data_IF_747838784104
#
_entry.id   IF_747838784104
#
_cell.length_a   1.000
_cell.length_b   1.000
_cell.length_c   1.000
_cell.angle_alpha   90.00
_cell.angle_beta   90.00
_cell.angle_gamma   90.00
#
_symmetry.space_group_name_H-M   'P 1'
#
loop_
_entity.id
_entity.type
_entity.pdbx_description
1 polymer ?
#
# COMPACT_ATOMS: atom_id res chain seq x y z
N UNK A 1 -15.64 3.68 -49.94
CA UNK A 1 -16.06 5.49 -48.73
C UNK A 1 -17.53 5.73 -48.78
N UNK A 2 -18.52 4.92 -48.93
CA UNK A 2 -19.88 4.97 -48.33
C UNK A 2 -20.46 3.47 -48.85
N UNK A 3 -19.76 2.55 -48.36
CA UNK A 3 -20.24 1.01 -48.41
C UNK A 3 -20.67 0.61 -47.03
N UNK A 4 -22.01 0.08 -47.18
CA UNK A 4 -22.62 -1.00 -45.69
C UNK A 4 -21.63 -2.05 -46.29
N UNK A 5 -20.86 -2.78 -45.20
CA UNK A 5 -20.78 -3.91 -44.73
C UNK A 5 -21.50 -4.83 -43.65
N UNK A 6 -21.96 -6.00 -44.01
CA UNK A 6 -22.96 -6.27 -43.44
C UNK A 6 -22.25 -8.14 -43.07
N UNK A 7 -21.74 -8.40 -41.84
CA UNK A 7 -21.44 -9.76 -41.60
C UNK A 7 -22.64 -10.25 -41.38
N UNK A 8 -22.05 -11.98 -42.03
CA UNK A 8 -23.18 -12.85 -41.96
C UNK A 8 -23.01 -13.93 -40.86
N UNK A 9 -21.78 -14.08 -40.52
CA UNK A 9 -20.85 -15.14 -39.63
C UNK A 9 -19.75 -14.60 -39.09
N UNK A 10 -19.12 -15.14 -38.22
CA UNK A 10 -17.85 -14.73 -37.47
C UNK A 10 -16.96 -14.24 -38.37
N UNK A 11 -15.96 -13.63 -38.06
CA UNK A 11 -14.37 -13.57 -38.79
C UNK A 11 -13.19 -13.66 -38.00
N UNK A 12 -12.13 -13.91 -38.54
CA UNK A 12 -11.18 -14.00 -38.03
C UNK A 12 -10.57 -12.77 -38.99
N UNK A 13 -9.32 -11.83 -38.33
CA UNK A 13 -8.83 -10.78 -38.67
C UNK A 13 -7.67 -11.11 -38.25
N UNK A 14 -6.28 -11.98 -39.22
CA UNK A 14 -4.88 -11.76 -38.77
C UNK A 14 -3.85 -10.62 -39.23
N UNK A 15 -4.81 -9.87 -40.00
CA UNK A 15 -3.78 -8.23 -40.30
C UNK A 15 -4.33 -7.09 -39.72
N UNK A 16 -4.09 -5.92 -40.40
CA UNK A 16 -4.71 -4.84 -40.44
C UNK A 16 -6.41 -4.97 -40.28
N UNK A 17 -7.35 -3.82 -39.38
CA UNK A 17 -8.45 -3.79 -40.28
C UNK A 17 -8.83 -2.25 -40.06
N UNK A 18 -9.62 -2.04 -41.03
CA UNK A 18 -9.99 -0.41 -42.01
C UNK A 18 -11.58 -0.62 -42.09
N UNK A 19 -11.94 0.29 -41.22
CA UNK A 19 -13.70 0.53 -41.47
C UNK A 19 -13.30 2.07 -41.69
N UNK A 20 -13.99 2.40 -42.85
CA UNK A 20 -14.50 4.05 -43.33
C UNK A 20 -15.69 4.07 -43.59
N UNK A 21 -16.67 3.36 -43.75
CA UNK A 21 -18.12 3.05 -43.86
C UNK A 21 -19.26 2.63 -42.60
N UNK A 22 -20.27 2.20 -43.40
CA UNK A 22 -21.06 1.28 -42.02
C UNK A 22 -20.73 0.16 -42.06
N UNK A 23 -20.20 -0.59 -41.05
CA UNK A 23 -20.51 -2.13 -40.38
C UNK A 23 -21.53 -2.28 -40.05
N UNK A 24 -22.23 -3.28 -40.46
CA UNK A 24 -23.39 -3.92 -39.55
C UNK A 24 -22.86 -5.30 -39.39
N UNK A 25 -22.33 -5.57 -37.52
CA UNK A 25 -22.15 -7.07 -37.65
C UNK A 25 -23.30 -8.34 -36.97
N UNK A 26 -24.63 -7.46 -37.15
CA UNK A 26 -25.34 -8.70 -37.18
C UNK A 26 -25.32 -9.59 -36.22
N UNK A 27 -24.86 -8.91 -35.05
CA UNK A 27 -24.88 -10.15 -33.90
C UNK A 27 -23.58 -11.18 -34.44
N UNK A 28 -22.45 -11.26 -35.63
CA UNK A 28 -21.70 -11.85 -35.39
C UNK A 28 -20.07 -10.85 -34.93
N UNK A 29 -19.78 -11.53 -34.27
CA UNK A 29 -18.41 -11.30 -33.58
C UNK A 29 -17.12 -11.03 -34.77
N UNK A 30 -15.60 -10.38 -34.07
CA UNK A 30 -14.93 -10.11 -34.85
C UNK A 30 -13.51 -10.71 -34.18
N UNK A 31 -12.89 -11.35 -34.52
CA UNK A 31 -12.16 -11.66 -34.05
C UNK A 31 -10.42 -11.47 -34.26
N UNK A 32 -9.58 -11.00 -33.75
CA UNK A 32 -8.01 -10.43 -33.86
C UNK A 32 -6.98 -11.78 -33.33
N UNK A 33 -6.45 -11.93 -34.37
CA UNK A 33 -5.83 -13.46 -33.84
C UNK A 33 -4.21 -13.66 -34.43
N UNK A 34 -3.48 -12.37 -35.11
CA UNK A 34 -2.53 -12.60 -35.50
C UNK A 34 -1.16 -12.57 -35.14
N UNK A 35 -1.30 -13.07 -33.91
CA UNK A 35 -0.22 -12.94 -32.56
C UNK A 35 0.90 -11.63 -32.93
N UNK A 36 0.28 -10.91 -33.31
CA UNK A 36 0.75 -9.56 -33.65
C UNK A 36 0.47 -7.97 -33.44
N UNK A 37 1.36 -7.13 -33.69
CA UNK A 37 0.22 -5.60 -33.83
C UNK A 37 -0.83 -5.39 -34.93
N UNK A 38 -1.51 -5.27 -34.48
CA UNK A 38 -2.88 -5.28 -35.60
C UNK A 38 -3.50 -3.90 -35.46
N UNK A 39 -3.37 -2.93 -36.61
CA UNK A 39 -4.16 -1.95 -36.36
C UNK A 39 -5.59 -1.67 -37.12
N UNK A 40 -6.21 -1.67 -35.62
CA UNK A 40 -7.89 -1.55 -36.51
C UNK A 40 -7.90 -0.01 -36.32
N UNK A 41 -8.10 0.46 -37.35
CA UNK A 41 -8.38 1.75 -38.17
C UNK A 41 -9.99 2.29 -38.21
N UNK A 42 -10.73 3.07 -37.56
CA UNK A 42 -11.95 3.45 -37.54
C UNK A 42 -11.79 4.72 -37.88
N UNK A 43 -12.32 5.07 -38.95
CA UNK A 43 -12.94 6.62 -39.54
C UNK A 43 -14.13 6.72 -39.17
N UNK A 44 -14.79 6.10 -38.92
CA UNK A 44 -16.28 6.28 -38.33
C UNK A 44 -16.93 5.33 -37.12
N UNK A 45 -17.53 6.09 -36.65
CA UNK A 45 -18.15 5.56 -35.58
C UNK A 45 -18.46 4.06 -35.82
N UNK A 46 -18.08 2.80 -35.05
CA UNK A 46 -18.37 1.59 -35.38
C UNK A 46 -19.01 0.72 -34.06
N UNK A 47 -19.75 0.49 -34.18
CA UNK A 47 -19.83 -0.54 -32.83
C UNK A 47 -20.01 -2.06 -33.53
N UNK A 48 -19.73 -2.41 -32.19
CA UNK A 48 -19.08 -4.32 -32.31
C UNK A 48 -20.26 -4.81 -31.17
N UNK A 49 -20.90 -6.13 -31.78
CA UNK A 49 -21.75 -6.85 -31.22
C UNK A 49 -20.66 -8.22 -30.16
N UNK A 50 -19.45 -8.39 -31.19
CA UNK A 50 -18.46 -9.05 -29.84
C UNK A 50 -17.35 -8.97 -30.63
N UNK A 51 -16.64 -9.04 -30.08
CA UNK A 51 -15.11 -8.47 -30.20
C UNK A 51 -14.02 -9.35 -29.62
N UNK A 52 -13.38 -9.72 -29.84
CA UNK A 52 -12.27 -10.53 -29.55
C UNK A 52 -10.72 -10.52 -29.89
N UNK A 53 -9.71 -10.49 -28.62
CA UNK A 53 -8.22 -10.41 -28.97
C UNK A 53 -8.06 -11.61 -28.82
N UNK A 54 -6.78 -12.26 -29.48
CA UNK A 54 -5.95 -13.87 -28.74
C UNK A 54 -4.78 -13.10 -28.49
N UNK A 55 -4.16 -13.88 -27.46
CA UNK A 55 -3.13 -14.51 -26.59
C UNK A 55 -2.02 -13.82 -27.76
N UNK A 56 -1.06 -13.23 -27.05
CA UNK A 56 0.37 -12.57 -28.33
C UNK A 56 -0.09 -11.57 -29.07
N UNK A 57 -1.75 -10.97 -29.39
CA UNK A 57 -2.05 -9.66 -30.55
C UNK A 57 -1.78 -8.66 -29.65
N UNK A 58 -1.60 -7.49 -30.42
CA UNK A 58 -1.52 -6.47 -29.81
C UNK A 58 -2.86 -5.50 -31.35
N UNK A 59 -3.93 -5.00 -30.35
CA UNK A 59 -5.27 -4.46 -31.31
C UNK A 59 -4.56 -3.04 -31.18
N UNK A 60 -4.48 -2.00 -32.15
CA UNK A 60 -3.71 -1.21 -31.83
C UNK A 60 -5.12 -0.21 -32.37
N UNK A 61 -5.95 0.63 -31.73
CA UNK A 61 -6.38 1.90 -31.94
C UNK A 61 -5.54 3.05 -33.10
N UNK A 62 -5.70 2.78 -34.12
CA UNK A 62 -4.94 3.20 -34.69
C UNK A 62 -5.33 4.89 -35.12
N UNK A 63 -6.44 5.30 -34.51
CA UNK A 63 -7.56 7.29 -34.80
C UNK A 63 -7.70 7.37 -33.64
N UNK A 64 -7.03 8.88 -33.49
CA UNK A 64 -7.62 9.38 -32.48
C UNK A 64 -8.77 10.03 -31.65
N UNK A 65 -9.43 9.60 -32.98
CA UNK A 65 -11.24 9.87 -32.97
C UNK A 65 -11.40 8.47 -31.79
N UNK A 66 -12.38 8.53 -31.05
CA UNK A 66 -13.37 7.60 -30.26
C UNK A 66 -13.80 6.74 -30.99
N UNK A 67 -13.89 5.97 -32.35
CA UNK A 67 -14.77 5.63 -33.02
C UNK A 67 -15.09 3.99 -32.81
N UNK A 68 -14.21 3.37 -31.80
CA UNK A 68 -14.67 1.98 -31.45
C UNK A 68 -15.73 2.00 -30.03
N UNK A 69 -16.81 1.09 -30.38
CA UNK A 69 -17.64 0.77 -29.72
C UNK A 69 -18.14 -0.40 -29.22
N UNK A 70 -18.00 -0.99 -28.14
CA UNK A 70 -18.45 -2.64 -27.82
C UNK A 70 -19.87 -2.68 -26.97
N UNK A 71 -20.50 -3.04 -28.46
CA UNK A 71 -22.26 -2.70 -27.43
C UNK A 71 -22.60 -4.75 -27.02
N UNK A 72 -21.68 -5.48 -27.35
CA UNK A 72 -21.81 -6.70 -26.73
C UNK A 72 -20.98 -6.86 -25.96
N UNK A 73 -20.17 -8.44 -26.43
CA UNK A 73 -18.87 -8.64 -25.10
C UNK A 73 -17.63 -8.49 -25.69
N UNK A 74 -16.64 -8.26 -24.89
CA UNK A 74 -15.18 -7.56 -25.54
C UNK A 74 -14.63 -8.98 -24.64
N UNK A 75 -14.00 -10.02 -25.17
CA UNK A 75 -13.00 -10.80 -24.44
C UNK A 75 -11.34 -10.93 -25.01
N UNK A 76 -10.94 -10.08 -24.04
CA UNK A 76 -9.70 -9.60 -24.49
C UNK A 76 -8.41 -10.61 -23.68
N UNK A 77 -7.52 -11.55 -24.69
CA UNK A 77 -6.76 -12.61 -24.28
C UNK A 77 -5.07 -12.25 -24.31
N UNK A 78 -4.57 -10.83 -24.95
CA UNK A 78 -3.82 -9.92 -25.59
C UNK A 78 -3.68 -8.50 -24.88
N UNK A 79 -3.55 -7.38 -25.60
CA UNK A 79 -3.86 -6.62 -25.31
C UNK A 79 -4.35 -5.25 -26.20
N UNK A 80 -4.99 -4.08 -25.79
CA UNK A 80 -5.74 -3.53 -25.95
C UNK A 80 -4.79 -1.80 -25.96
N UNK A 81 -4.35 -1.37 -26.94
CA UNK A 81 -3.61 0.08 -27.26
C UNK A 81 -4.18 0.96 -27.61
N UNK A 82 -4.00 2.41 -27.19
CA UNK A 82 -4.38 3.66 -27.87
C UNK A 82 -3.48 4.78 -27.30
N UNK A 83 -2.88 5.40 -28.38
CA UNK A 83 -2.39 6.68 -27.79
C UNK A 83 -3.12 7.77 -28.51
N UNK A 84 -3.39 8.97 -27.58
CA UNK A 84 -3.69 10.08 -28.25
C UNK A 84 -2.11 11.06 -27.92
N UNK A 85 -2.31 11.94 -28.67
CA UNK A 85 -1.59 13.47 -28.54
C UNK A 85 -1.86 14.27 -27.51
N UNK A 86 -1.49 14.62 -27.37
CA UNK A 86 -1.64 15.87 -25.70
C UNK A 86 -1.32 17.21 -26.42
N UNK A 87 -2.50 17.98 -26.72
CA UNK A 87 -2.24 19.26 -27.30
C UNK A 87 -2.94 20.25 -26.15
N UNK A 88 -3.87 19.57 -25.18
CA UNK A 88 -4.48 20.68 -24.27
C UNK A 88 -4.30 20.56 -22.49
N UNK A 89 -5.06 20.95 -22.02
CA UNK A 89 -5.56 20.92 -20.56
C UNK A 89 -7.02 20.27 -20.68
N UNK A 90 -7.41 18.82 -20.92
CA UNK A 90 -8.62 18.09 -21.02
C UNK A 90 -8.22 17.08 -21.17
N UNK A 91 -9.72 16.18 -21.35
CA UNK A 91 -9.85 14.67 -21.18
C UNK A 91 -9.71 14.31 -22.40
N UNK A 92 -8.59 13.08 -22.44
CA UNK A 92 -8.37 11.88 -23.18
C UNK A 92 -9.29 10.64 -22.66
N UNK A 93 -9.60 10.09 -23.90
CA UNK A 93 -10.23 9.15 -24.00
C UNK A 93 -9.11 7.40 -24.16
N UNK A 94 -9.50 6.52 -23.92
CA UNK A 94 -8.17 5.19 -23.95
C UNK A 94 -9.66 4.02 -23.96
N UNK A 95 -8.65 3.32 -24.75
CA UNK A 95 -9.88 1.99 -24.77
C UNK A 95 -11.32 1.77 -25.92
N UNK A 96 -11.92 0.69 -25.94
CA UNK A 96 -12.73 0.55 -26.65
C UNK A 96 -13.75 0.93 -25.74
N UNK A 97 -15.12 2.09 -26.46
CA UNK A 97 -16.04 2.39 -25.39
C UNK A 97 -17.40 1.14 -25.10
N UNK A 98 -18.01 1.63 -24.40
CA UNK A 98 -19.20 1.10 -23.99
C UNK A 98 -19.40 -0.45 -23.51
N UNK A 99 -18.24 -0.80 -23.38
CA UNK A 99 -17.96 -1.94 -22.01
C UNK A 99 -18.26 -1.75 -21.04
N UNK A 100 -18.21 -0.68 -20.31
CA UNK A 100 -18.98 0.38 -19.20
C UNK A 100 -19.87 0.74 -19.55
N UNK A 101 -21.11 0.66 -18.56
CA UNK A 101 -22.46 1.56 -18.52
C UNK A 101 -21.91 2.86 -18.70
N UNK A 102 -22.58 3.46 -19.95
CA UNK A 102 -22.22 5.19 -19.63
C UNK A 102 -20.78 5.85 -19.42
N UNK A 103 -19.46 4.93 -19.83
CA UNK A 103 -18.44 5.02 -19.92
C UNK A 103 -17.91 4.88 -21.47
N UNK A 104 -16.65 5.58 -21.45
CA UNK A 104 -15.57 5.72 -22.27
C UNK A 104 -14.67 5.08 -22.22
N UNK A 105 -14.30 4.25 -21.33
CA UNK A 105 -13.24 3.43 -20.99
C UNK A 105 -12.36 4.08 -19.59
N UNK A 106 -11.14 4.18 -20.18
CA UNK A 106 -10.10 5.07 -19.21
C UNK A 106 -10.08 6.53 -19.47
N UNK A 107 -10.54 6.91 -18.72
CA UNK A 107 -10.47 8.97 -19.18
C UNK A 107 -9.08 9.00 -18.46
N UNK A 108 -8.55 10.39 -18.95
CA UNK A 108 -7.08 11.15 -18.16
C UNK A 108 -7.38 12.84 -18.40
N UNK A 109 -7.55 13.11 -17.53
CA UNK A 109 -7.78 14.96 -17.42
C UNK A 109 -6.29 15.18 -17.03
N UNK A 110 -5.84 15.94 -18.10
CA UNK A 110 -4.35 16.73 -18.06
C UNK A 110 -4.82 18.00 -17.53
N UNK A 111 -4.05 18.28 -16.34
CA UNK A 111 -4.65 19.73 -15.95
C UNK A 111 -3.77 20.52 -15.58
N UNK A 112 -2.40 19.95 -15.06
CA UNK A 112 -0.75 21.02 -15.41
C UNK A 112 -0.31 20.00 -16.56
N UNK A 113 0.55 21.16 -17.17
CA UNK A 113 1.86 20.24 -18.08
C UNK A 113 2.72 21.44 -18.15
N UNK A 114 3.07 22.43 -17.18
CA UNK A 114 4.36 23.50 -16.76
C UNK A 114 5.28 22.75 -16.70
N UNK A 115 6.55 23.17 -17.19
CA UNK A 115 7.76 22.94 -16.57
C UNK A 115 8.58 22.15 -18.00
N UNK A 116 10.08 21.68 -18.23
CA UNK A 116 10.69 21.65 -18.91
C UNK A 116 10.24 20.76 -19.66
N UNK A 117 9.83 19.52 -19.78
CA UNK A 117 9.45 18.13 -20.13
C UNK A 117 7.83 18.05 -20.27
N UNK A 118 7.00 18.85 -20.80
CA UNK A 118 5.87 18.87 -20.97
C UNK A 118 4.99 16.98 -21.46
N UNK A 119 4.48 17.08 -20.85
CA UNK A 119 3.60 15.56 -21.22
C UNK A 119 2.53 16.13 -23.19
N UNK A 120 3.28 15.17 -23.73
CA UNK A 120 2.94 15.71 -25.38
C UNK A 120 2.32 14.24 -25.63
N UNK A 121 2.09 13.07 -25.50
CA UNK A 121 1.26 12.05 -25.60
C UNK A 121 1.39 11.04 -24.31
N UNK A 122 -0.16 10.33 -24.79
CA UNK A 122 -0.22 8.96 -23.66
C UNK A 122 -0.86 7.85 -24.30
N UNK A 123 0.08 7.11 -23.70
CA UNK A 123 -0.04 5.29 -24.29
C UNK A 123 -0.48 4.64 -23.57
N UNK A 124 -1.87 4.39 -23.36
CA UNK A 124 -2.60 3.01 -22.65
C UNK A 124 -2.89 2.13 -23.35
N UNK A 125 -2.36 0.85 -22.31
CA UNK A 125 -2.40 -0.45 -22.81
C UNK A 125 -3.20 -1.13 -22.20
N UNK A 126 -4.44 -1.62 -22.28
CA UNK A 126 -5.29 -2.46 -21.40
C UNK A 126 -5.40 -3.76 -21.42
N UNK A 127 -5.19 -5.30 -20.38
CA UNK A 127 -4.85 -5.88 -20.21
C UNK A 127 -5.88 -6.80 -19.26
N UNK A 128 -6.73 -7.42 -19.84
CA UNK A 128 -7.88 -7.81 -18.83
C UNK A 128 -7.18 -9.22 -18.31
N UNK A 129 -6.13 -9.15 -17.25
CA UNK A 129 -6.01 -10.05 -16.27
C UNK A 129 -5.53 -9.40 -14.58
N UNK A 130 -4.86 -10.21 -13.91
CA UNK A 130 -4.47 -9.51 -12.87
C UNK A 130 -3.14 -9.08 -13.36
N UNK A 131 -2.90 -7.83 -12.52
CA UNK A 131 -1.56 -7.48 -12.58
C UNK A 131 -0.20 -8.45 -11.59
N UNK A 132 0.77 -8.88 -12.16
CA UNK A 132 1.47 -9.76 -12.06
C UNK A 132 1.75 -9.95 -10.19
N UNK A 133 1.76 -8.56 -10.21
CA UNK A 133 1.88 -8.09 -8.59
C UNK A 133 1.27 -7.85 -8.01
N UNK A 134 -0.37 -8.19 -8.16
CA UNK A 134 -1.67 -7.62 -7.34
C UNK A 134 -1.42 -8.38 -5.89
N UNK A 135 -2.11 -7.61 -4.73
CA UNK A 135 -1.61 -7.92 -3.74
C UNK A 135 -3.25 -9.09 -3.81
N UNK A 136 -2.91 -10.30 -2.83
CA UNK A 136 -4.23 -11.05 -3.08
C UNK A 136 -5.53 -11.03 -2.35
N UNK A 137 -6.45 -11.09 -2.78
CA UNK A 137 -7.81 -11.09 -1.83
C UNK A 137 -9.00 -9.74 -2.33
N UNK A 138 -8.61 -9.23 -3.25
CA UNK A 138 -9.52 -8.48 -4.65
C UNK A 138 -9.09 -7.82 -5.70
N UNK A 139 -9.47 -8.96 -7.01
CA UNK A 139 -8.82 -8.36 -8.49
C UNK A 139 -9.77 -7.36 -9.43
N UNK A 140 -9.35 -7.08 -10.09
CA UNK A 140 -10.52 -6.50 -11.25
C UNK A 140 -10.33 -7.21 -12.46
N UNK A 141 -9.28 -8.20 -12.43
CA UNK A 141 -9.14 -8.96 -13.60
C UNK A 141 -8.95 -8.06 -14.99
N UNK A 142 -8.44 -6.90 -14.87
CA UNK A 142 -7.74 -5.33 -15.74
C UNK A 142 -6.83 -4.80 -15.12
N UNK A 143 -5.42 -4.69 -15.19
CA UNK A 143 -5.24 -3.85 -15.43
C UNK A 143 -4.12 -2.96 -16.74
N UNK A 144 -4.17 -1.29 -16.41
CA UNK A 144 -2.97 -1.10 -17.76
C UNK A 144 -1.96 -0.19 -17.42
N UNK A 145 -1.24 -0.34 -18.51
CA UNK A 145 -0.09 -0.04 -18.40
C UNK A 145 -0.12 1.57 -19.38
N UNK A 146 -0.27 2.77 -18.25
CA UNK A 146 -0.31 4.32 -18.84
C UNK A 146 1.32 4.72 -19.48
N UNK A 147 1.68 4.73 -20.17
CA UNK A 147 3.11 5.43 -20.76
C UNK A 147 2.70 6.81 -21.20
N UNK A 148 3.79 7.92 -20.49
CA UNK A 148 3.96 9.13 -20.94
C UNK A 148 5.19 9.42 -22.07
N UNK A 149 4.76 10.53 -22.99
CA UNK A 149 5.71 10.99 -23.58
C UNK A 149 5.81 12.52 -22.94
N UNK A 150 6.77 12.46 -21.97
CA UNK A 150 7.58 13.96 -21.40
C UNK A 150 7.13 13.68 -19.73
N UNK A 151 7.82 14.13 -19.22
CA UNK A 151 8.08 13.92 -17.25
C UNK A 151 7.07 14.96 -16.72
N UNK A 152 6.69 16.19 -17.04
CA UNK A 152 6.13 17.33 -16.10
C UNK A 152 4.38 17.13 -16.79
N UNK A 153 3.79 16.93 -15.83
CA UNK A 153 2.25 16.84 -15.98
C UNK A 153 1.61 16.77 -14.58
N UNK A 154 0.78 17.44 -14.52
CA UNK A 154 -0.54 16.91 -13.17
C UNK A 154 -1.96 16.45 -14.10
N UNK A 155 -2.18 14.93 -13.45
CA UNK A 155 -3.49 14.78 -14.19
C UNK A 155 -4.75 13.91 -13.41
N UNK A 156 -5.64 14.33 -13.62
CA UNK A 156 -7.17 13.33 -13.25
C UNK A 156 -7.16 11.84 -14.16
N UNK A 157 -6.85 10.73 -13.59
CA UNK A 157 -7.00 9.45 -13.97
C UNK A 157 -8.39 9.00 -13.81
N UNK A 158 -9.36 8.66 -14.15
CA UNK A 158 -10.37 7.82 -14.12
C UNK A 158 -10.16 6.45 -14.71
N UNK A 159 -10.47 5.43 -13.72
CA UNK A 159 -10.75 4.02 -14.00
C UNK A 159 -11.79 3.14 -14.15
N UNK A 160 -12.34 2.73 -15.09
CA UNK A 160 -13.40 1.36 -15.24
C UNK A 160 -13.16 0.61 -13.89
N UNK A 161 -14.28 0.48 -13.49
CA UNK A 161 -14.15 -0.87 -11.96
C UNK A 161 -15.26 -1.87 -12.42
N UNK A 162 -15.43 -3.04 -11.80
CA UNK A 162 -16.63 -3.98 -12.33
C UNK A 162 -17.15 -4.43 -10.75
N UNK A 163 -17.97 -2.96 -10.43
CA UNK A 163 -18.96 -3.01 -9.66
C UNK A 163 -18.64 -3.40 -7.98
N UNK A 164 -17.59 -2.71 -8.08
CA UNK A 164 -16.90 -2.99 -6.64
C UNK A 164 -17.40 -1.90 -5.40
N UNK A 165 -17.83 -2.89 -4.23
CA UNK A 165 -17.65 -2.11 -2.91
C UNK A 165 -17.58 -1.10 -2.33
N UNK A 166 -15.83 -0.81 -2.47
CA UNK A 166 -15.11 0.18 -2.62
C UNK A 166 -14.14 0.26 -2.60
N UNK A 167 -14.22 0.77 -4.06
CA UNK A 167 -12.75 0.96 -5.54
C UNK A 167 -11.77 1.91 -4.95
N UNK A 168 -10.66 1.31 -5.22
CA UNK A 168 -9.38 2.59 -4.86
C UNK A 168 -8.05 2.47 -6.73
N UNK A 169 -8.06 3.49 -6.61
CA UNK A 169 -7.37 3.43 -7.68
C UNK A 169 -5.53 3.37 -7.06
N UNK A 170 -5.34 2.52 -7.96
CA UNK A 170 -3.07 2.13 -7.63
C UNK A 170 -2.82 1.94 -8.45
N UNK A 171 -1.74 2.91 -8.26
CA UNK A 171 -0.42 2.85 -9.36
C UNK A 171 0.40 1.61 -8.81
N UNK A 172 1.59 0.93 -9.36
CA UNK A 172 2.16 0.26 -9.37
C UNK A 172 3.48 0.41 -9.28
N UNK A 173 4.49 1.02 -8.74
CA UNK A 173 5.72 1.49 -9.36
C UNK A 173 7.14 1.48 -8.21
N UNK A 174 7.90 0.74 -8.42
CA UNK A 174 9.25 0.43 -7.62
C UNK A 174 9.17 -0.72 -6.75
N UNK A 175 8.21 -1.56 -7.04
CA UNK A 175 7.95 -2.53 -6.39
C UNK A 175 6.61 -2.38 -5.24
N UNK A 176 6.21 -1.40 -5.11
CA UNK A 176 5.05 -1.32 -4.72
C UNK A 176 3.57 -0.50 -5.12
N UNK A 177 2.55 -0.73 -4.55
CA UNK A 177 1.57 -0.34 -4.79
C UNK A 177 0.75 1.09 -3.91
N UNK A 178 0.39 2.08 -4.83
CA UNK A 178 0.30 3.09 -4.43
C UNK A 178 -1.26 3.59 -4.79
N UNK A 179 -2.46 3.00 -3.56
CA UNK A 179 -3.25 3.34 -3.74
C UNK A 179 -3.91 4.43 -3.08
N UNK A 180 -4.94 5.62 -4.11
CA UNK A 180 -5.55 6.43 -3.06
C UNK A 180 -7.04 6.69 -4.15
N UNK A 181 -7.77 7.31 -3.66
CA UNK A 181 -9.19 7.61 -4.25
C UNK A 181 -9.72 8.99 -3.95
N UNK A 182 -10.27 9.81 -5.12
CA UNK A 182 -10.56 11.62 -4.81
C UNK A 182 -11.84 11.55 -4.78
N UNK A 183 -12.82 10.26 -5.50
CA UNK A 183 -13.94 10.18 -5.83
C UNK A 183 -14.31 8.30 -6.70
N UNK A 184 -15.47 8.00 -6.26
CA UNK A 184 -16.20 6.62 -7.76
C UNK A 184 -17.84 6.85 -7.57
N UNK A 185 -18.08 6.51 -9.00
CA UNK A 185 -19.36 6.41 -8.56
C UNK A 185 -19.48 4.34 -9.06
N UNK A 186 -20.36 4.00 -8.21
CA UNK A 186 -21.17 2.64 -8.23
C UNK A 186 -21.98 2.19 -8.82
N UNK A 187 -22.96 3.02 -9.31
CA UNK A 187 -24.12 3.18 -9.43
C UNK A 187 -24.46 3.27 -11.25
N UNK A 188 -23.70 4.48 -11.72
CA UNK A 188 -23.79 4.53 -13.18
C UNK A 188 -23.00 4.33 -14.33
N UNK A 189 -21.48 5.35 -13.35
CA UNK A 189 -20.56 5.33 -14.53
C UNK A 189 -19.70 3.58 -14.42
N UNK A 190 -19.53 3.29 -13.19
CA UNK A 190 -18.80 2.52 -12.63
C UNK A 190 -17.54 2.85 -12.69
N UNK A 191 -16.92 3.71 -11.89
CA UNK A 191 -15.65 4.52 -12.32
C UNK A 191 -15.15 4.83 -10.60
N UNK A 192 -13.44 4.55 -11.04
CA UNK A 192 -12.84 5.44 -9.54
C UNK A 192 -11.82 6.78 -10.45
N UNK A 193 -12.12 7.45 -9.79
CA UNK A 193 -10.96 8.99 -9.99
C UNK A 193 -10.24 8.99 -8.74
N UNK A 194 -9.30 9.67 -9.40
CA UNK A 194 -7.63 9.77 -8.48
C UNK A 194 -7.40 11.05 -9.31
N UNK A 195 -7.29 12.18 -8.59
CA UNK A 195 -6.72 13.43 -8.75
C UNK A 195 -4.89 13.54 -8.57
N UNK A 196 -4.50 15.02 -8.82
CA UNK A 196 -3.36 15.07 -8.55
C UNK A 196 -1.97 14.09 -8.73
N UNK A 197 -2.29 12.85 -10.16
CA UNK A 197 -1.48 12.42 -10.92
C UNK A 197 -0.16 13.07 -11.13
N UNK A 198 0.93 12.77 -11.16
CA UNK A 198 2.25 13.29 -10.91
C UNK A 198 3.01 11.94 -11.88
N UNK A 199 2.64 11.38 -12.39
CA UNK A 199 3.56 9.85 -12.96
C UNK A 199 2.42 8.94 -13.05
N UNK A 200 2.82 8.43 -14.05
CA UNK A 200 1.95 7.06 -14.93
C UNK A 200 2.75 5.86 -14.88
N UNK A 201 2.42 4.79 -14.70
CA UNK A 201 3.37 3.35 -14.96
C UNK A 201 1.91 2.49 -14.94
N UNK A 202 1.90 1.14 -14.43
CA UNK A 202 1.05 0.61 -14.07
C UNK A 202 -0.15 0.79 -13.49
N UNK A 203 -1.47 0.61 -13.54
CA UNK A 203 -2.50 0.98 -12.94
C UNK A 203 -3.55 -0.40 -12.51
N UNK A 204 -4.47 -0.53 -11.67
CA UNK A 204 -5.61 -0.81 -11.20
C UNK A 204 -6.28 -0.57 -10.37
N UNK A 205 -7.53 -1.21 -10.61
CA UNK A 205 -8.43 -0.80 -9.44
C UNK A 205 -8.46 -1.57 -8.76
N UNK A 206 -8.75 -1.72 -7.30
CA UNK A 206 -9.25 -3.01 -5.79
C UNK A 206 -10.13 -2.33 -4.96
N UNK A 207 -10.51 -3.65 -4.43
CA UNK A 207 -11.32 -3.10 -3.53
C UNK A 207 -10.46 -3.11 -2.05
N UNK A 208 -11.09 -1.78 -1.27
CA UNK A 208 -10.23 -1.43 0.16
C UNK A 208 -10.28 -2.96 0.79
N UNK A 209 -9.23 -3.30 1.45
CA UNK A 209 -8.88 -4.23 2.48
C UNK A 209 -8.82 -3.66 3.89
N UNK A 210 -9.83 -3.75 4.88
CA UNK A 210 -9.90 -3.61 6.13
C UNK A 210 -8.49 -4.04 6.65
N UNK A 211 -8.08 -3.48 8.00
CA UNK A 211 -6.86 -4.39 8.70
C UNK A 211 -7.36 -4.54 10.45
N UNK A 212 -6.62 -4.94 11.24
CA UNK A 212 -6.82 -5.00 12.81
C UNK A 212 -5.27 -5.13 12.83
N UNK A 213 -4.78 -4.52 14.01
CA UNK A 213 -3.49 -4.08 14.26
C UNK A 213 -3.72 -4.67 15.79
N UNK A 214 -2.41 -5.80 16.32
CA UNK A 214 -3.23 -5.96 17.82
C UNK A 214 -1.67 -6.29 18.56
N UNK A 215 -1.19 -5.65 19.74
CA UNK A 215 0.14 -5.53 20.19
C UNK A 215 -0.02 -6.72 21.87
N UNK A 216 1.59 -6.92 21.45
CA UNK A 216 2.05 -7.37 22.46
C UNK A 216 3.34 -7.37 23.20
N UNK A 217 3.65 -7.53 24.19
CA UNK A 217 5.23 -7.15 24.68
C UNK A 217 5.90 -8.35 25.35
N UNK A 218 6.98 -8.45 25.58
CA UNK A 218 8.13 -9.46 25.77
C UNK A 218 8.30 -9.75 27.27
N UNK A 219 7.29 -8.26 27.92
CA UNK A 219 7.67 -8.56 29.23
C UNK A 219 7.07 -7.73 29.99
N UNK A 220 6.19 -7.81 30.54
CA UNK A 220 5.16 -7.11 31.39
C UNK A 220 4.85 -7.59 33.28
N UNK A 221 4.96 -6.81 33.94
CA UNK A 221 6.34 -5.81 34.36
C UNK A 221 7.15 -5.85 33.94
N UNK A 222 8.09 -5.10 33.23
CA UNK A 222 10.00 -5.08 33.25
C UNK A 222 10.12 -4.42 34.08
N UNK A 223 11.84 -4.61 34.52
CA UNK A 223 12.69 -3.75 35.10
C UNK A 223 13.40 -3.10 34.21
N UNK A 224 13.62 -1.30 35.07
CA UNK A 224 14.26 -0.46 34.04
C UNK A 224 14.93 -0.58 33.45
N UNK A 225 15.36 -0.16 32.49
CA UNK A 225 17.06 -0.03 31.25
C UNK A 225 17.12 -1.65 30.75
N UNK A 226 16.05 -2.70 30.94
CA UNK A 226 16.29 -4.16 30.39
C UNK A 226 15.45 -3.66 29.10
N UNK A 227 16.14 -4.37 28.34
CA UNK A 227 15.05 -4.19 26.82
C UNK A 227 14.20 -4.88 26.91
N UNK A 228 12.53 -3.97 26.50
CA UNK A 228 11.42 -4.67 25.62
C UNK A 228 11.35 -4.71 24.99
N UNK A 229 10.61 -5.53 23.82
CA UNK A 229 10.32 -5.86 22.69
C UNK A 229 9.09 -6.11 22.59
N UNK A 230 8.19 -4.64 21.92
CA UNK A 230 7.07 -4.79 21.33
C UNK A 230 6.83 -5.11 19.64
N UNK A 231 5.51 -6.59 20.01
CA UNK A 231 5.27 -7.42 18.67
C UNK A 231 3.73 -6.75 18.24
N UNK A 232 4.21 -5.91 16.74
CA UNK A 232 2.71 -5.61 16.27
C UNK A 232 2.08 -6.83 15.24
N UNK A 233 0.72 -7.24 15.79
CA UNK A 233 0.35 -8.38 14.42
C UNK A 233 -0.72 -7.71 13.59
N UNK A 234 -0.93 -7.59 12.39
CA UNK A 234 -1.38 -7.15 11.50
C UNK A 234 -2.39 -8.34 10.84
N UNK A 235 -3.42 -8.05 10.67
CA UNK A 235 -4.37 -9.14 10.24
C UNK A 235 -5.34 -8.48 8.74
N UNK A 236 -5.06 -8.91 7.51
CA UNK A 236 -4.80 -9.87 7.22
C UNK A 236 -2.71 -10.06 7.02
N UNK A 237 -2.91 -11.23 7.17
CA UNK A 237 -1.26 -11.08 7.66
C UNK A 237 -0.53 -11.17 5.69
N UNK A 238 -1.44 -10.52 4.79
CA UNK A 238 -0.73 -10.46 3.42
C UNK A 238 -0.53 -8.72 3.54
N UNK A 239 -1.06 -8.19 4.46
CA UNK A 239 -1.29 -6.88 4.45
C UNK A 239 0.34 -6.43 4.32
N UNK A 240 0.95 -5.29 3.41
CA UNK A 240 2.03 -4.70 3.56
C UNK A 240 2.28 -2.72 4.39
N UNK A 241 3.33 -3.00 4.21
CA UNK A 241 3.38 -1.62 4.83
C UNK A 241 4.16 -1.53 5.83
N UNK A 242 4.49 -0.56 6.84
CA UNK A 242 5.36 -0.47 8.02
C UNK A 242 3.98 -0.19 9.15
N UNK A 243 4.96 -0.63 10.53
CA UNK A 243 4.21 -0.19 11.74
C UNK A 243 4.76 1.11 12.53
N UNK A 244 4.05 2.17 12.95
CA UNK A 244 4.95 2.98 13.96
C UNK A 244 4.54 2.73 15.52
N UNK A 245 5.47 2.85 16.26
CA UNK A 245 5.32 2.53 17.73
C UNK A 245 5.54 3.49 18.86
N UNK A 246 4.66 3.80 19.14
CA UNK A 246 4.53 4.95 20.29
C UNK A 246 4.74 4.19 21.44
N UNK A 247 5.20 5.26 22.46
CA UNK A 247 5.04 5.23 23.93
C UNK A 247 5.04 6.47 24.77
N UNK A 248 3.24 7.05 25.13
CA UNK A 248 2.74 7.94 25.90
C UNK A 248 3.20 9.12 24.43
N UNK A 249 2.40 8.76 23.28
CA UNK A 249 2.54 9.66 21.97
C UNK A 249 4.45 9.82 21.13
N UNK A 250 5.17 9.47 22.12
CA UNK A 250 6.32 9.80 21.50
C UNK A 250 6.58 8.19 20.95
N UNK A 251 7.13 8.46 19.79
CA UNK A 251 7.77 7.46 18.98
C UNK A 251 8.69 6.26 19.21
N UNK A 252 8.57 5.56 19.27
CA UNK A 252 9.58 4.58 19.78
C UNK A 252 10.47 4.33 18.26
N UNK A 253 9.84 4.01 17.03
CA UNK A 253 10.44 3.93 16.11
C UNK A 253 9.45 3.36 14.93
N UNK A 254 9.96 2.79 13.87
CA UNK A 254 8.91 2.38 12.58
C UNK A 254 9.66 0.55 12.02
N UNK A 255 9.12 -0.48 12.07
CA UNK A 255 9.21 -1.66 11.35
C UNK A 255 8.42 -2.16 10.47
N UNK A 256 9.02 -2.56 9.11
CA UNK A 256 8.27 -3.10 8.42
C UNK A 256 7.81 -4.29 8.73
N UNK A 257 6.26 -4.35 8.01
CA UNK A 257 5.77 -5.32 8.29
C UNK A 257 5.99 -6.06 7.63
N UNK A 258 6.27 -7.54 8.20
CA UNK A 258 6.38 -9.03 7.11
C UNK A 258 5.69 -10.53 7.80
N UNK A 259 5.28 -10.94 6.84
CA UNK A 259 4.00 -11.73 7.45
C UNK A 259 3.20 -11.55 8.52
N UNK A 260 2.65 -10.54 8.56
CA UNK A 260 1.61 -9.92 9.09
C UNK A 260 2.59 -9.27 10.20
N UNK A 261 3.75 -9.51 10.86
CA UNK A 261 3.83 -8.74 12.08
C UNK A 261 4.87 -7.85 11.77
N UNK A 262 5.38 -6.82 12.67
CA UNK A 262 6.47 -5.80 13.02
C UNK A 262 7.07 -5.56 14.37
N UNK A 263 7.89 -5.23 14.17
CA UNK A 263 8.75 -5.56 15.91
C UNK A 263 9.53 -4.45 16.39
N UNK A 264 9.47 -3.79 17.49
CA UNK A 264 10.32 -2.48 18.28
C UNK A 264 10.91 -3.01 19.35
N UNK A 265 12.62 -3.31 19.67
CA UNK A 265 12.63 -2.80 21.24
C UNK A 265 13.06 -1.97 21.61
N UNK A 266 12.95 -1.35 23.10
CA UNK A 266 13.52 -0.15 23.59
C UNK A 266 13.91 -0.85 24.80
N UNK A 267 15.33 0.09 25.65
CA UNK A 267 15.23 -0.17 27.27
C UNK A 267 15.26 1.51 27.85
N UNK A 268 14.88 2.10 26.80
CA UNK A 268 14.40 3.45 27.34
C UNK A 268 13.25 4.29 28.12
N UNK A 269 12.22 2.76 28.61
CA UNK A 269 11.33 3.45 29.30
C UNK A 269 11.83 4.14 30.69
N UNK A 270 11.05 4.73 31.44
CA UNK A 270 11.56 5.17 32.39
C UNK A 270 10.37 4.47 33.50
N UNK A 271 10.87 4.28 34.99
CA UNK A 271 10.18 3.83 36.24
C UNK A 271 8.39 4.35 35.87
N UNK A 272 7.45 3.72 35.47
CA UNK A 272 6.02 3.94 35.21
C UNK A 272 5.16 2.83 35.05
N UNK A 273 3.96 3.63 34.39
CA UNK A 273 3.27 2.56 33.10
C UNK A 273 3.45 3.88 32.02
N UNK A 274 3.51 2.92 31.06
CA UNK A 274 3.25 3.17 29.81
C UNK A 274 2.45 3.33 28.71
N UNK A 275 1.58 4.00 28.00
CA UNK A 275 0.70 3.57 27.11
C UNK A 275 1.82 3.43 25.81
N UNK A 276 1.23 1.98 25.22
CA UNK A 276 1.80 1.98 24.35
C UNK A 276 0.92 1.24 22.79
N UNK A 277 1.17 2.12 21.47
CA UNK A 277 0.34 1.80 20.35
C UNK A 277 1.27 1.54 19.30
N UNK A 278 0.35 1.08 18.25
CA UNK A 278 1.03 0.82 17.69
C UNK A 278 -0.31 1.51 16.05
N UNK A 279 0.42 2.01 15.20
CA UNK A 279 -0.05 1.87 14.18
C UNK A 279 0.49 1.75 12.49
N UNK A 280 -0.15 0.85 12.03
CA UNK A 280 -0.48 0.53 10.51
C UNK A 280 -0.16 1.70 9.75
N UNK A 281 0.80 1.64 8.84
CA UNK A 281 0.93 2.76 7.86
C UNK A 281 1.35 1.69 6.38
N UNK A 282 -0.20 2.09 5.70
CA UNK A 282 -0.21 0.61 4.65
C UNK A 282 0.57 0.85 3.35
N UNK A 283 0.87 -0.14 2.78
CA UNK A 283 0.98 0.25 0.71
C UNK A 283 -0.28 -0.72 0.85
N UNK A 284 -0.31 0.00 -0.58
CA UNK A 284 -1.70 -1.12 -1.76
C UNK A 284 -2.76 -0.90 -0.90
N UNK A 285 -4.10 -1.49 -1.50
CA UNK A 285 -5.54 -0.90 -0.98
C UNK A 285 -6.12 -1.71 0.80
N UNK A 286 -4.68 -1.58 1.53
CA UNK A 286 -4.88 -1.53 2.92
C UNK A 286 -5.56 -0.82 3.76
N UNK A 287 -5.88 -0.81 4.37
CA UNK A 287 -6.58 0.26 5.38
C UNK A 287 -5.72 0.70 6.55
N UNK A 288 -6.01 2.02 6.75
CA UNK A 288 -5.04 2.16 7.82
C UNK A 288 -5.71 1.35 9.37
N UNK A 289 -4.50 0.88 10.33
CA UNK A 289 -5.16 0.47 12.04
C UNK A 289 -4.37 0.86 12.84
N UNK A 290 -5.18 0.83 13.89
CA UNK A 290 -4.53 1.02 15.31
C UNK A 290 -4.43 -0.23 16.21
N UNK A 291 -3.61 -0.21 17.39
CA UNK A 291 -3.62 -1.26 18.10
C UNK A 291 -2.84 -0.34 19.73
N UNK A 292 -3.48 -0.87 20.79
CA UNK A 292 -3.00 -0.42 22.04
C UNK A 292 -2.99 -2.12 22.37
N UNK A 293 -1.52 -1.70 23.06
CA UNK A 293 -0.82 -2.89 24.38
C UNK A 293 -2.25 -2.90 25.26
N UNK A 294 -2.98 -4.08 25.92
CA UNK A 294 -4.17 -4.26 27.14
C UNK A 294 -2.98 -4.53 28.19
N UNK A 295 -3.68 -3.18 29.29
CA UNK A 295 -2.33 -3.59 30.41
C UNK A 295 -1.70 -2.34 30.65
N UNK A 296 -1.65 -1.53 29.37
CA UNK A 296 0.20 -1.07 29.24
C UNK A 296 0.94 -1.68 29.53
N UNK A 297 2.06 -0.54 29.42
CA UNK A 297 3.20 -1.44 29.90
C UNK A 297 3.85 -0.80 31.47
N UNK A 298 4.09 -1.75 32.40
CA UNK A 298 4.63 -0.87 33.42
C UNK A 298 6.41 -1.45 33.28
N UNK A 299 6.55 -0.44 34.05
CA UNK A 299 8.30 -0.78 33.98
C UNK A 299 8.50 -0.12 35.82
N UNK A 300 9.05 -1.18 36.13
CA UNK A 300 10.11 -1.41 38.41
C UNK A 300 10.83 -0.79 38.04
N UNK A 301 10.90 -0.58 39.12
CA UNK A 301 12.38 -0.41 40.13
C UNK A 301 13.35 -1.06 39.79
N UNK A 302 14.93 -1.48 39.45
CA UNK A 302 15.36 -2.72 39.58
C UNK A 302 15.43 -2.56 41.04
N UNK A 303 15.83 -4.27 41.35
CA UNK A 303 15.77 -4.60 42.65
C UNK A 303 17.46 -4.21 43.11
N UNK A 304 17.98 -4.46 44.00
CA UNK A 304 19.21 -4.27 45.18
C UNK A 304 19.13 -5.23 46.18
N UNK A 305 20.40 -5.46 46.56
CA UNK A 305 21.27 -6.19 47.13
C UNK A 305 21.99 -5.24 48.23
N UNK A 306 21.72 -5.47 49.43
CA UNK A 306 23.01 -4.90 50.56
C UNK A 306 23.50 -6.23 51.35
N UNK A 307 25.10 -5.83 51.23
CA UNK A 307 25.84 -6.59 52.00
C UNK A 307 26.64 -6.10 52.98
N UNK A 308 26.49 -6.79 54.08
CA UNK A 308 27.03 -6.02 55.06
C UNK A 308 28.56 -6.42 55.41
N UNK A 309 29.50 -5.69 55.22
CA UNK A 309 30.85 -5.81 55.84
C UNK A 309 31.60 -5.59 57.09
N UNK A 310 31.81 -6.13 58.12
CA UNK A 310 32.73 -5.51 59.64
C UNK A 310 33.69 -5.60 59.24
N UNK A 311 34.70 -4.22 59.40
CA UNK A 311 36.29 -4.91 59.65
C UNK A 311 36.81 -5.99 60.69
N UNK A 312 35.92 -5.73 61.38
CA UNK A 312 36.62 -6.25 62.93
C UNK A 312 35.07 -7.39 63.42
N UNK A 313 34.92 -8.69 63.53
CA UNK A 313 34.24 -9.64 63.90
C UNK A 313 34.60 -11.06 64.51
N UNK A 314 35.06 -11.40 65.57
CA UNK A 314 34.59 -10.80 66.74
C UNK A 314 35.54 -9.67 67.11
N UNK A 315 34.73 -8.14 67.92
CA UNK A 315 35.81 -7.13 68.56
C UNK A 315 36.20 -6.99 69.91
N UNK A 316 37.28 -6.70 70.46
CA UNK A 316 37.40 -6.70 71.57
C UNK A 316 36.81 -5.22 71.92
N UNK A 317 36.48 -5.51 73.19
CA UNK A 317 36.09 -4.58 74.29
C UNK A 317 36.41 -2.92 74.03
N UNK A 318 36.24 -1.54 73.91
CA UNK A 318 36.06 -0.37 73.60
C UNK A 318 36.82 -0.47 71.61
N UNK A 319 37.04 -0.99 71.27
CA UNK A 319 37.63 -0.94 69.33
C UNK A 319 36.62 -0.83 68.69
N UNK A 320 36.72 0.42 68.30
CA UNK A 320 36.41 0.79 66.98
C UNK A 320 35.50 0.00 65.47
N UNK A 321 34.62 -0.56 65.44
CA UNK A 321 34.50 -1.54 64.65
C UNK A 321 33.27 -0.39 63.21
N UNK A 322 33.98 -0.51 62.36
CA UNK A 322 33.38 -0.09 61.13
C UNK A 322 32.82 -0.91 60.56
N UNK A 323 31.44 -0.56 59.98
CA UNK A 323 30.60 -1.69 58.81
C UNK A 323 30.21 -1.01 57.72
N UNK A 324 30.42 -1.78 56.71
CA UNK A 324 30.42 -0.76 55.55
C UNK A 324 29.80 -1.93 54.81
N UNK A 325 28.53 -1.05 54.44
CA UNK A 325 27.37 -1.54 53.49
C UNK A 325 27.65 -1.18 51.90
N UNK A 326 27.85 -2.66 51.11
CA UNK A 326 27.95 -2.40 50.07
C UNK A 326 26.49 -2.58 49.10
N UNK A 327 25.68 -1.74 48.31
CA UNK A 327 24.63 -1.93 47.79
C UNK A 327 24.80 -2.45 46.47
N UNK A 328 24.68 -3.48 45.91
CA UNK A 328 24.49 -3.98 44.31
C UNK A 328 23.24 -4.20 43.58
N UNK A 329 22.90 -3.76 42.44
CA UNK A 329 21.99 -3.75 41.54
C UNK A 329 21.77 -5.20 40.62
N UNK A 330 20.99 -5.94 41.17
CA UNK A 330 20.17 -7.87 41.08
C UNK A 330 19.58 -7.75 39.55
N UNK A 331 20.02 -8.34 38.74
CA UNK A 331 19.31 -8.44 37.54
C UNK A 331 19.79 -7.78 36.59
N UNK A 332 20.86 -6.69 36.35
CA UNK A 332 21.48 -6.36 35.54
C UNK A 332 23.46 -6.39 35.26
N UNK A 333 23.41 -6.31 33.95
CA UNK A 333 24.83 -6.47 33.13
C UNK A 333 25.54 -4.70 34.03
N UNK A 334 27.10 -4.77 33.56
CA UNK A 334 27.52 -4.24 34.02
C UNK A 334 27.24 -2.61 32.96
N UNK A 335 27.14 -3.34 31.64
CA UNK A 335 26.68 -2.31 30.52
C UNK A 335 25.00 -1.44 30.58
N UNK A 336 24.48 -2.05 31.50
CA UNK A 336 23.06 -1.83 31.21
C UNK A 336 22.95 -1.17 32.64
N UNK A 337 24.17 -0.36 33.24
CA UNK A 337 24.38 0.33 34.65
C UNK A 337 24.64 1.48 34.29
N UNK A 338 23.94 2.28 33.97
CA UNK A 338 24.36 4.64 33.62
C UNK A 338 24.77 5.06 35.10
N UNK A 339 23.82 5.04 36.06
CA UNK A 339 24.66 5.26 37.57
C UNK A 339 23.94 4.14 38.83
N UNK A 340 24.95 4.15 39.74
CA UNK A 340 24.95 3.32 40.67
C UNK A 340 23.36 3.61 41.67
N UNK A 341 22.92 2.18 41.63
CA UNK A 341 21.93 3.43 43.14
C UNK A 341 21.82 4.14 43.88
N UNK A 342 20.61 4.81 44.34
CA UNK A 342 20.82 5.96 45.21
C UNK A 342 19.83 5.77 46.03
N UNK A 343 19.99 6.66 47.28
CA UNK A 343 19.45 6.60 48.41
C UNK A 343 19.75 6.42 49.40
N UNK A 344 19.42 6.58 51.18
CA UNK A 344 19.97 6.02 52.01
C UNK A 344 19.99 4.44 52.84
N UNK A 345 21.23 4.07 53.49
CA UNK A 345 21.33 2.76 53.91
C UNK A 345 20.88 2.83 55.49
N UNK A 346 20.07 3.01 56.15
CA UNK A 346 20.10 2.56 57.89
C UNK A 346 20.60 1.40 58.07
N UNK A 347 21.67 2.16 59.52
CA UNK A 347 22.14 0.96 60.03
C UNK A 347 21.43 0.75 61.55
N UNK A 348 21.42 -0.53 62.09
CA UNK A 348 20.24 -0.74 62.96
C UNK A 348 21.32 -1.98 64.28
N UNK A 349 21.12 -1.77 65.37
CA UNK A 349 21.26 -3.15 65.91
C UNK A 349 20.15 -3.54 66.62
N UNK A 350 20.21 -4.02 67.89
CA UNK A 350 18.92 -4.74 68.67
C UNK A 350 18.81 -3.70 69.37
N UNK A 351 18.87 -2.28 69.78
CA UNK A 351 18.44 -1.03 70.51
C UNK A 351 17.97 -0.62 69.52
N UNK A 352 18.39 -0.20 68.23
CA UNK A 352 17.52 0.76 67.10
C UNK A 352 18.40 1.22 66.51
N UNK A 353 18.39 2.23 65.58
CA UNK A 353 18.54 2.75 64.75
C UNK A 353 20.38 3.21 65.04
N UNK A 354 21.40 3.10 64.61
CA UNK A 354 22.90 3.29 64.87
C UNK A 354 23.03 4.91 63.59
N UNK A 355 22.50 5.14 62.55
CA UNK A 355 23.14 5.55 61.64
C UNK A 355 22.56 5.66 60.13
N UNK A 356 22.35 6.58 59.64
CA UNK A 356 21.96 6.49 57.96
C UNK A 356 22.84 7.11 57.14
#
# INVERSE_FOLDING_TARGET
ENGELQLTNDIAVSGHFTNSGTLDTNGSGITFDGAKTQNLVLNTFTSFDALTVYTGTTLVEAVTDDNAYIQGTLTNFGTIRKTQPVSGLEFYYFGLAGFYPDSWGVEIEVTDRSGGDPLTAIQVDRIDANHPNAPGGATTDIYWTITPAGANYVATVVLPQNALADPVACRYASGAWNCARSSFDSVKDLTVTRTGVTAFSDWAVFNTIATTTTLATSANPAPVFTQVTFTATVAPATATGSVEFFADGASLGTATLAAGKAQVATGGLTVGTHVITATLIPTGPYLASSGTLAGDQVIDKAATTVALLSNLNPAPYSQAVTVTASVAVSGMTAAERQTGPTGQVRFSDESGALAT
#
